data_IF_178827060117
#
_entry.id   IF_178827060117
#
_cell.length_a   1.000
_cell.length_b   1.000
_cell.length_c   1.000
_cell.angle_alpha   90.00
_cell.angle_beta   90.00
_cell.angle_gamma   90.00
#
_symmetry.space_group_name_H-M   'P 1'
#
loop_
_entity.id
_entity.type
_entity.pdbx_description
1 polymer ?
#
# COMPACT_ATOMS: atom_id res chain seq x y z
N UNK A 1 -0.95 -10.53 6.37
CA UNK A 1 0.38 -10.29 6.21
C UNK A 1 0.62 -9.21 5.61
N UNK A 2 1.62 -8.21 6.57
CA UNK A 2 1.42 -6.92 6.80
C UNK A 2 3.08 -6.64 6.31
N UNK A 3 3.26 -5.56 5.38
CA UNK A 3 4.55 -5.40 4.94
C UNK A 3 4.99 -3.83 5.75
N UNK A 4 5.94 -3.98 6.28
CA UNK A 4 6.78 -2.56 6.74
C UNK A 4 8.48 -2.09 6.37
N UNK A 5 8.50 -1.59 6.59
CA UNK A 5 10.45 -1.00 6.92
C UNK A 5 10.75 -0.33 8.31
N UNK A 6 11.69 -0.07 8.42
CA UNK A 6 12.43 0.60 9.54
C UNK A 6 11.88 2.01 9.80
N UNK A 7 11.40 2.67 7.93
CA UNK A 7 11.10 3.98 8.20
C UNK A 7 9.68 4.26 8.72
N UNK A 8 8.84 3.35 8.77
CA UNK A 8 7.45 3.12 9.34
C UNK A 8 6.93 3.31 10.85
N UNK A 9 5.87 3.83 11.40
CA UNK A 9 5.26 4.16 12.61
C UNK A 9 4.17 3.39 12.35
N UNK A 10 3.68 2.35 13.77
CA UNK A 10 2.41 2.70 14.22
C UNK A 10 1.34 3.33 14.60
N UNK A 11 0.27 3.94 14.00
CA UNK A 11 -0.34 4.97 14.30
C UNK A 11 -1.33 4.68 15.58
N UNK A 12 -1.95 3.53 15.57
CA UNK A 12 -2.55 2.94 16.81
C UNK A 12 -1.88 2.04 17.53
N UNK A 13 -2.51 1.24 18.92
CA UNK A 13 -1.78 0.47 19.81
C UNK A 13 -1.90 -1.30 18.99
N UNK A 14 -1.46 -1.75 19.19
CA UNK A 14 -1.24 -2.76 18.89
C UNK A 14 -2.95 -3.59 18.68
N UNK A 15 -3.65 -3.35 19.96
CA UNK A 15 -4.54 -4.33 20.29
C UNK A 15 -5.77 -3.18 18.94
N UNK A 16 -5.80 -2.48 18.56
CA UNK A 16 -6.49 -1.53 17.92
C UNK A 16 -6.06 -2.03 16.91
N UNK A 17 -4.72 -2.11 16.10
CA UNK A 17 -4.51 -2.98 14.66
C UNK A 17 -4.36 -4.05 14.66
N UNK A 18 -4.50 -5.35 15.55
CA UNK A 18 -4.79 -6.70 15.40
C UNK A 18 -6.64 -6.65 15.35
N UNK A 19 -6.72 -5.94 15.89
CA UNK A 19 -8.82 -6.11 16.33
C UNK A 19 -8.92 -5.73 14.53
N UNK A 20 -8.35 -4.45 13.99
CA UNK A 20 -8.97 -3.63 12.93
C UNK A 20 -8.44 -4.97 11.26
N UNK A 21 -7.43 -5.52 11.58
CA UNK A 21 -6.77 -6.33 10.87
C UNK A 21 -7.64 -7.97 11.09
N UNK A 22 -7.80 -8.50 12.41
CA UNK A 22 -8.06 -9.59 11.90
C UNK A 22 -10.23 -10.33 11.66
N UNK A 23 -10.32 -8.69 12.18
CA UNK A 23 -12.05 -9.02 11.83
C UNK A 23 -12.86 -8.50 10.38
N UNK A 24 -11.42 -8.02 9.58
CA UNK A 24 -11.62 -7.84 8.10
C UNK A 24 -11.07 -8.97 7.05
N UNK A 25 -12.19 -9.69 6.25
CA UNK A 25 -12.24 -10.37 5.78
C UNK A 25 -11.39 -9.81 3.97
N UNK A 26 -11.04 -8.51 4.04
CA UNK A 26 -10.66 -7.97 2.95
C UNK A 26 -8.97 -7.80 2.98
N UNK A 27 -8.40 -8.31 1.44
CA UNK A 27 -6.85 -7.43 1.67
C UNK A 27 -7.33 -6.21 1.37
N UNK A 28 -5.84 -5.04 1.86
CA UNK A 28 -5.61 -4.08 2.32
C UNK A 28 -4.39 -3.27 0.92
N UNK A 29 -4.65 -3.15 -0.47
CA UNK A 29 -4.24 -3.39 -1.55
C UNK A 29 -4.39 -2.17 -2.35
N UNK A 30 -3.81 -1.15 -2.54
CA UNK A 30 -4.36 -0.02 -3.46
C UNK A 30 -3.74 -0.50 -5.10
N UNK A 31 -4.93 -0.08 -5.15
CA UNK A 31 -4.81 -0.29 -7.04
C UNK A 31 -5.52 0.75 -8.23
N UNK A 32 -5.24 1.08 -8.73
CA UNK A 32 -5.55 1.87 -9.71
C UNK A 32 -4.66 1.92 -11.26
N UNK A 33 -5.73 2.57 -12.40
CA UNK A 33 -4.72 2.76 -13.32
C UNK A 33 -4.20 4.22 -13.80
N UNK A 34 -3.05 4.47 -13.85
CA UNK A 34 -2.42 5.60 -13.67
C UNK A 34 -1.93 5.66 -15.30
N UNK A 35 -2.58 6.70 -16.01
CA UNK A 35 -2.38 7.09 -17.40
C UNK A 35 -0.77 7.55 -17.66
N UNK A 36 -0.40 7.56 -16.83
CA UNK A 36 0.96 8.52 -17.30
C UNK A 36 1.78 7.94 -17.00
N UNK A 37 3.34 7.97 -17.90
CA UNK A 37 4.65 7.37 -17.87
C UNK A 37 5.08 6.38 -16.89
N UNK A 38 4.85 6.92 -15.46
CA UNK A 38 4.80 6.27 -14.16
C UNK A 38 3.97 4.67 -14.01
N UNK A 39 2.71 4.63 -14.72
CA UNK A 39 1.77 3.52 -14.93
C UNK A 39 1.30 2.82 -15.87
N UNK A 40 0.49 3.03 -17.05
CA UNK A 40 0.42 2.63 -18.10
C UNK A 40 1.65 2.47 -19.16
N UNK A 41 2.69 3.79 -18.89
CA UNK A 41 4.00 3.66 -19.48
C UNK A 41 4.62 3.31 -19.39
N UNK A 42 4.70 2.36 -18.48
CA UNK A 42 5.64 0.78 -18.06
C UNK A 42 4.93 -0.51 -18.10
N UNK A 43 3.88 -0.48 -18.96
CA UNK A 43 3.39 -1.78 -19.41
C UNK A 43 4.14 -2.28 -21.15
N UNK A 44 4.67 -3.19 -21.18
CA UNK A 44 5.33 -3.92 -22.21
C UNK A 44 3.96 -4.76 -23.04
N UNK A 45 4.20 -4.05 -24.43
CA UNK A 45 2.93 -4.59 -25.23
C UNK A 45 3.14 -6.28 -25.31
N UNK A 46 4.37 -6.71 -25.28
CA UNK A 46 4.04 -8.43 -25.43
C UNK A 46 3.86 -8.72 -24.37
N UNK A 47 3.56 -8.28 -22.83
CA UNK A 47 2.51 -8.97 -22.27
C UNK A 47 1.28 -9.79 -22.88
N UNK A 48 0.52 -8.63 -23.91
CA UNK A 48 -0.62 -9.35 -24.43
C UNK A 48 -0.62 -11.12 -25.10
N UNK A 49 -1.29 -11.30 -24.94
CA UNK A 49 -2.80 -11.23 -24.89
C UNK A 49 -2.77 -11.46 -23.64
N UNK A 50 -2.03 -12.57 -23.04
CA UNK A 50 -1.88 -12.68 -21.30
C UNK A 50 -2.61 -11.47 -20.17
N UNK A 51 -1.55 -10.72 -20.74
CA UNK A 51 -1.98 -9.14 -19.73
C UNK A 51 -2.69 -8.23 -20.39
N UNK A 52 -3.52 -8.19 -20.80
CA UNK A 52 -4.11 -6.76 -21.52
C UNK A 52 -3.62 -5.28 -20.39
N UNK A 53 -3.42 -4.33 -21.61
CA UNK A 53 -3.42 -3.26 -20.92
C UNK A 53 -4.56 -2.41 -19.97
N UNK A 54 -5.52 -3.26 -20.01
CA UNK A 54 -7.06 -2.79 -19.46
C UNK A 54 -6.73 -3.18 -18.38
N UNK A 55 -5.94 -4.63 -18.01
CA UNK A 55 -5.68 -4.87 -16.89
C UNK A 55 -4.48 -4.70 -15.55
N UNK A 56 -3.76 -3.78 -16.76
CA UNK A 56 -2.73 -3.08 -16.05
C UNK A 56 -2.97 -2.35 -15.12
N UNK A 57 -2.56 -2.40 -13.38
CA UNK A 57 -2.74 -1.46 -12.24
C UNK A 57 -1.35 -1.07 -12.01
N UNK A 58 -1.33 -0.13 -11.52
CA UNK A 58 -0.49 0.23 -10.14
C UNK A 58 -0.85 0.76 -8.80
N UNK A 59 0.00 -0.17 -7.98
CA UNK A 59 -0.19 0.17 -6.54
C UNK A 59 0.71 0.52 -5.22
N UNK A 60 0.91 0.38 -4.29
CA UNK A 60 1.82 0.76 -3.42
C UNK A 60 2.27 -0.60 -3.02
N UNK A 61 3.78 -0.54 -3.07
CA UNK A 61 4.64 -1.54 -2.25
C UNK A 61 3.87 -2.02 -1.03
N UNK A 62 3.35 -1.35 -0.53
CA UNK A 62 3.30 -0.98 0.89
C UNK A 62 1.83 -1.91 1.15
N UNK A 63 1.39 -2.85 1.95
CA UNK A 63 -0.25 -3.76 1.74
C UNK A 63 0.00 -4.24 3.25
N UNK A 64 -1.49 -4.50 3.20
CA UNK A 64 -1.87 -6.09 4.04
C UNK A 64 -2.22 -6.59 3.16
N UNK A 65 -2.48 -8.31 2.89
CA UNK A 65 -2.41 -9.20 2.19
C UNK A 65 -3.80 -10.04 3.17
N UNK A 66 -4.28 -10.64 3.42
CA UNK A 66 -5.21 -11.84 3.99
C UNK A 66 -4.64 -13.10 3.40
N UNK A 67 -4.83 -14.37 4.32
CA UNK A 67 -4.03 -15.31 4.14
C UNK A 67 -4.19 -15.97 2.59
N UNK A 68 -5.84 -15.80 2.27
CA UNK A 68 -6.20 -16.51 1.00
C UNK A 68 -5.56 -16.09 -0.10
N UNK A 69 -5.71 -14.14 -0.10
CA UNK A 69 -5.27 -14.07 -0.83
C UNK A 69 -3.71 -14.02 -1.78
N UNK A 70 -2.67 -14.09 -0.34
CA UNK A 70 -1.51 -14.68 -0.38
C UNK A 70 -1.02 -16.07 -0.95
N UNK A 71 -1.86 -16.94 -1.16
CA UNK A 71 -2.06 -17.97 -1.24
C UNK A 71 -2.03 -18.37 -2.80
N UNK A 72 -2.95 -17.08 -3.36
CA UNK A 72 -2.96 -16.93 -4.40
C UNK A 72 -1.95 -16.44 -5.50
N UNK A 73 -1.25 -15.15 -4.70
CA UNK A 73 -0.32 -14.82 -5.23
C UNK A 73 1.07 -15.31 -5.20
N UNK A 74 1.21 -16.28 -3.96
CA UNK A 74 2.58 -17.42 -4.00
C UNK A 74 2.59 -18.61 -5.09
N UNK A 75 1.08 -18.76 -5.49
CA UNK A 75 0.92 -20.21 -6.34
C UNK A 75 1.05 -20.11 -7.47
N UNK A 76 1.04 -18.14 -8.05
CA UNK A 76 0.86 -17.88 -9.85
C UNK A 76 1.89 -18.26 -10.38
N UNK A 77 2.21 -19.06 -10.83
CA UNK A 77 3.50 -19.04 -12.26
C UNK A 77 3.05 -18.11 -13.64
N UNK A 78 1.44 -18.32 -13.62
CA UNK A 78 1.14 -17.93 -14.92
C UNK A 78 1.89 -16.65 -15.28
N UNK A 79 1.17 -15.57 -14.87
CA UNK A 79 1.05 -14.03 -14.65
C UNK A 79 2.46 -13.71 -14.59
N UNK A 80 3.32 -14.26 -13.19
CA UNK A 80 4.42 -13.95 -12.55
C UNK A 80 5.18 -14.19 -13.69
N UNK A 81 5.58 -15.01 -14.23
CA UNK A 81 6.11 -15.67 -15.48
C UNK A 81 6.33 -14.80 -16.64
N UNK A 82 4.80 -14.06 -16.94
CA UNK A 82 4.88 -12.94 -18.22
C UNK A 82 5.61 -11.90 -17.35
N UNK A 83 5.68 -11.53 -15.99
CA UNK A 83 5.97 -10.08 -15.78
C UNK A 83 7.71 -10.28 -15.37
N UNK A 84 8.01 -11.33 -14.87
CA UNK A 84 9.78 -12.01 -14.97
C UNK A 84 10.15 -11.84 -16.20
N UNK A 85 9.47 -11.73 -17.43
CA UNK A 85 9.90 -12.04 -18.40
C UNK A 85 10.01 -10.70 -19.19
N UNK A 86 9.10 -9.72 -18.95
CA UNK A 86 8.79 -8.76 -19.97
C UNK A 86 8.33 -7.15 -19.10
N UNK A 87 8.52 -7.36 -17.75
CA UNK A 87 8.62 -5.82 -16.77
C UNK A 87 10.37 -6.04 -16.57
N UNK A 88 10.85 -5.39 -17.67
CA UNK A 88 12.13 -4.81 -17.48
C UNK A 88 12.21 -3.19 -17.25
N UNK A 89 13.12 -2.91 -16.53
CA UNK A 89 13.39 -1.64 -16.67
C UNK A 89 12.61 -1.12 -18.13
N UNK A 90 12.04 1.20 -17.99
CA UNK A 90 11.60 0.92 -16.67
C UNK A 90 10.22 0.48 -15.73
N UNK A 91 10.38 -0.70 -15.75
CA UNK A 91 9.09 -1.34 -14.97
C UNK A 91 9.32 -1.94 -13.57
N UNK A 92 8.38 -1.66 -12.70
CA UNK A 92 8.61 -1.89 -11.32
C UNK A 92 7.71 -2.93 -10.99
N UNK A 93 8.37 -4.22 -10.42
CA UNK A 93 6.91 -5.19 -10.72
C UNK A 93 6.53 -5.36 -9.40
N UNK A 94 7.43 -5.03 -8.23
CA UNK A 94 6.94 -4.66 -6.94
C UNK A 94 5.67 -3.80 -6.90
N UNK A 95 5.30 -2.97 -7.63
CA UNK A 95 4.79 -1.99 -7.91
C UNK A 95 2.94 -2.43 -8.91
N UNK A 96 3.28 -3.49 -9.56
CA UNK A 96 2.74 -3.56 -10.63
C UNK A 96 2.20 -4.86 -10.81
N UNK A 97 2.77 -5.99 -10.55
CA UNK A 97 2.62 -7.35 -10.64
C UNK A 97 1.23 -7.69 -9.35
N UNK A 98 1.45 -7.55 -8.30
CA UNK A 98 0.26 -7.83 -7.14
C UNK A 98 -1.00 -7.50 -7.75
N UNK A 99 -0.81 -5.35 -7.87
CA UNK A 99 -2.58 -4.83 -8.42
C UNK A 99 -2.97 -5.58 -9.39
N UNK A 100 -2.08 -5.59 -10.54
CA UNK A 100 -2.84 -6.61 -11.48
C UNK A 100 -3.26 -7.64 -11.26
N UNK A 101 -2.44 -8.68 -11.08
CA UNK A 101 -3.19 -10.20 -10.89
C UNK A 101 -4.50 -9.52 -9.86
N UNK A 102 -4.23 -8.82 -8.87
CA UNK A 102 -5.69 -9.15 -8.09
C UNK A 102 -6.83 -8.02 -9.29
N UNK A 103 -6.63 -7.37 -9.75
CA UNK A 103 -7.54 -6.91 -10.53
C UNK A 103 -8.03 -7.49 -11.73
N UNK A 104 -7.26 -8.38 -11.83
CA UNK A 104 -7.76 -9.57 -13.31
C UNK A 104 -8.81 -10.30 -12.40
N UNK A 105 -8.33 -10.85 -11.18
CA UNK A 105 -9.33 -12.50 -10.48
C UNK A 105 -9.79 -11.87 -9.28
N UNK A 106 -9.29 -11.15 -8.39
CA UNK A 106 -9.58 -11.29 -7.07
C UNK A 106 -9.98 -9.63 -6.58
N UNK A 107 -10.55 -8.76 -7.15
CA UNK A 107 -10.88 -7.53 -6.76
C UNK A 107 -12.06 -7.38 -5.52
N UNK A 108 -12.62 -8.51 -5.71
CA UNK A 108 -13.48 -8.65 -4.70
C UNK A 108 -12.73 -8.95 -3.15
N UNK A 109 -11.89 -9.45 -2.95
CA UNK A 109 -11.32 -9.62 -1.91
C UNK A 109 -10.43 -8.74 -1.20
N UNK A 110 -10.45 -7.12 -2.05
CA UNK A 110 -9.86 -6.60 -1.90
C UNK A 110 -10.51 -4.91 -1.72
N UNK A 111 -9.97 -4.02 -0.53
CA UNK A 111 -10.57 -2.97 0.30
C UNK A 111 -9.84 -1.67 -1.17
N UNK A 112 -9.15 -1.94 -1.84
CA UNK A 112 -8.45 -1.12 -3.19
C UNK A 112 -8.38 -0.11 -2.51
N UNK A 113 -7.19 -0.20 -1.27
CA UNK A 113 -6.89 1.02 -0.32
C UNK A 113 -5.49 0.66 0.21
N UNK A 114 -4.61 1.07 0.45
CA UNK A 114 -3.56 0.78 1.45
C UNK A 114 -3.81 1.03 2.99
N UNK A 115 -3.67 0.11 4.19
CA UNK A 115 -3.23 0.80 5.68
C UNK A 115 -1.76 1.52 5.68
N UNK A 116 -1.30 1.65 4.78
CA UNK A 116 -0.14 2.95 5.16
C UNK A 116 -0.13 4.01 4.77
N UNK A 117 -0.27 5.62 5.74
CA UNK A 117 -0.10 6.77 5.07
C UNK A 117 1.02 7.03 4.58
N UNK A 118 1.10 7.73 3.45
CA UNK A 118 2.25 8.24 2.43
C UNK A 118 1.72 9.79 1.82
N UNK A 119 3.26 10.51 2.36
CA UNK A 119 3.15 11.94 1.89
C UNK A 119 3.57 11.76 1.05
N UNK A 120 3.25 12.90 -0.45
CA UNK A 120 3.27 12.37 -1.56
C UNK A 120 3.10 14.13 -1.97
N UNK A 121 3.54 15.20 -1.10
CA UNK A 121 3.17 16.47 -1.54
C UNK A 121 4.25 16.81 -2.08
N UNK A 122 5.75 16.32 -2.03
CA UNK A 122 6.66 17.16 -2.55
C UNK A 122 6.73 16.67 -4.23
N UNK A 123 5.88 15.69 -4.03
CA UNK A 123 6.23 15.09 -5.91
C UNK A 123 7.62 14.24 -5.98
N UNK A 124 8.41 13.84 -7.07
CA UNK A 124 9.53 12.66 -7.14
C UNK A 124 8.82 11.51 -7.42
N UNK A 125 10.31 10.87 -6.95
CA UNK A 125 9.92 8.84 -6.80
C UNK A 125 9.53 8.65 -5.24
N UNK A 126 10.00 9.27 -4.57
CA UNK A 126 9.86 8.71 -3.35
C UNK A 126 9.30 10.00 -2.29
N UNK A 127 8.35 9.29 -1.39
CA UNK A 127 7.36 10.21 -0.33
C UNK A 127 8.56 10.81 0.73
N UNK A 128 7.98 11.55 1.12
CA UNK A 128 8.40 13.02 1.55
C UNK A 128 8.96 12.37 3.09
N UNK A 129 10.30 12.27 3.57
CA UNK A 129 10.35 11.82 5.18
C UNK A 129 10.37 12.95 6.10
N UNK A 130 10.07 12.70 7.22
CA UNK A 130 9.42 13.60 7.82
C UNK A 130 10.79 13.41 9.18
N UNK A 131 11.66 14.22 9.43
CA UNK A 131 12.61 15.05 10.23
C UNK A 131 11.70 14.80 11.74
N UNK A 132 12.97 15.35 12.76
CA UNK A 132 12.14 15.27 14.48
C UNK A 132 11.60 16.51 14.53
N UNK A 133 11.88 18.23 13.81
CA UNK A 133 10.76 19.05 14.21
C UNK A 133 9.59 19.02 13.05
N UNK A 134 9.31 17.99 12.37
CA UNK A 134 7.92 17.62 11.94
C UNK A 134 7.07 17.01 12.61
N UNK A 135 7.87 16.22 13.39
CA UNK A 135 6.63 15.62 14.44
C UNK A 135 5.88 16.61 15.85
N UNK A 136 4.62 16.29 15.49
CA UNK A 136 3.99 17.45 16.10
C UNK A 136 2.39 16.29 16.85
N UNK A 137 1.65 16.79 17.63
CA UNK A 137 -0.12 16.25 17.28
C UNK A 137 -0.69 16.59 16.21
N UNK A 138 -0.79 17.74 15.81
CA UNK A 138 -1.38 17.90 14.17
C UNK A 138 -1.31 17.00 13.45
N UNK A 139 0.13 16.31 13.05
CA UNK A 139 0.68 15.39 12.36
C UNK A 139 0.07 14.24 12.46
N UNK A 140 0.18 13.91 13.49
CA UNK A 140 -0.60 12.83 14.16
C UNK A 140 -2.10 12.60 14.11
N UNK A 141 -2.53 13.49 14.45
CA UNK A 141 -3.70 13.80 14.33
C UNK A 141 -4.67 13.52 12.80
N UNK A 142 -3.48 14.29 12.11
CA UNK A 142 -4.45 14.13 10.69
C UNK A 142 -4.05 13.11 9.77
N UNK A 143 -2.59 12.23 10.72
CA UNK A 143 -2.52 10.72 9.57
C UNK A 143 -3.53 9.58 10.08
N UNK A 144 -4.07 9.57 11.16
CA UNK A 144 -5.03 9.08 12.22
C UNK A 144 -6.71 9.48 11.62
N UNK A 145 -6.81 10.83 11.68
CA UNK A 145 -8.05 10.77 11.14
C UNK A 145 -8.57 11.80 10.45
N UNK A 146 -7.45 12.55 9.49
CA UNK A 146 -7.78 13.86 8.42
C UNK A 146 -8.20 12.85 7.20
N UNK A 147 -8.76 11.56 6.93
CA UNK A 147 -9.74 11.17 5.94
C UNK A 147 -11.02 10.13 6.24
N UNK A 148 -11.59 10.08 5.59
CA UNK A 148 -13.06 8.95 5.94
C UNK A 148 -12.70 7.82 4.35
N UNK A 149 -12.77 6.70 4.79
CA UNK A 149 -12.76 5.44 4.08
C UNK A 149 -13.91 4.38 4.40
N UNK A 150 -14.26 3.19 3.52
CA UNK A 150 -15.11 2.49 3.85
C UNK A 150 -14.36 1.03 4.94
N UNK A 151 -14.70 0.82 5.83
CA UNK A 151 -14.41 -0.76 6.51
C UNK A 151 -15.25 -1.39 7.28
N UNK A 152 -15.32 -2.80 6.76
CA UNK A 152 -16.52 -3.46 6.89
C UNK A 152 -17.85 -3.01 6.81
N UNK A 153 -17.86 -2.09 5.99
CA UNK A 153 -19.41 -1.85 5.37
C UNK A 153 -19.76 -0.50 5.69
N UNK A 154 -19.26 0.11 6.90
CA UNK A 154 -19.33 1.12 7.56
C UNK A 154 -18.05 2.18 6.93
N UNK A 155 -18.45 3.87 7.08
CA UNK A 155 -17.72 4.87 7.36
C UNK A 155 -16.79 4.73 8.33
N UNK A 156 -15.60 5.32 8.34
CA UNK A 156 -14.82 5.50 9.33
C UNK A 156 -13.60 6.15 9.15
N UNK A 157 -13.14 7.23 10.23
CA UNK A 157 -11.81 8.00 10.35
C UNK A 157 -10.41 7.44 9.98
N UNK A 158 -10.62 6.09 10.94
CA UNK A 158 -9.26 4.97 10.93
C UNK A 158 -8.78 4.11 9.26
N UNK A 159 -8.38 4.83 8.21
CA UNK A 159 -8.08 4.62 7.17
C UNK A 159 -6.58 3.60 6.93
N UNK A 160 -5.97 4.30 8.18
CA UNK A 160 -4.52 4.19 7.85
C UNK A 160 -3.89 3.39 9.29
N UNK A 161 -3.36 2.82 9.46
CA UNK A 161 -2.67 1.77 10.75
C UNK A 161 -1.09 2.07 11.16
N UNK A 162 -0.75 2.56 9.61
CA UNK A 162 0.72 2.72 9.69
C UNK A 162 0.87 3.99 9.07
N UNK A 163 1.74 4.84 9.60
CA UNK A 163 2.37 5.88 8.37
C UNK A 163 3.93 5.43 8.12
N UNK A 164 4.39 6.30 6.81
CA UNK A 164 6.11 6.55 6.36
C UNK A 164 5.85 7.61 5.80
N UNK A 165 7.44 8.22 5.59
CA UNK A 165 8.67 8.00 5.67
C UNK A 165 9.13 8.87 6.87
N UNK A 166 9.88 8.28 8.01
CA UNK A 166 10.29 8.77 9.39
C UNK A 166 11.68 8.49 8.96
N UNK A 167 12.43 9.24 9.45
CA UNK A 167 13.59 9.77 9.95
C UNK A 167 14.03 9.07 11.06
N UNK A 168 15.66 8.07 11.43
CA UNK A 168 15.90 6.91 12.92
C UNK A 168 15.67 8.28 13.76
N UNK A 169 16.02 9.67 13.30
CA UNK A 169 15.89 10.99 14.41
C UNK A 169 14.54 11.15 15.09
N UNK A 170 13.47 10.76 14.32
CA UNK A 170 12.62 10.57 14.79
C UNK A 170 11.69 10.33 15.94
N UNK A 171 12.69 9.07 16.51
CA UNK A 171 12.65 8.39 17.26
C UNK A 171 12.45 8.94 18.77
N UNK A 172 12.89 9.98 19.24
CA UNK A 172 12.54 10.10 20.54
C UNK A 172 11.55 11.29 20.40
N UNK A 173 11.28 12.33 19.56
CA UNK A 173 9.83 13.14 19.73
C UNK A 173 8.90 12.40 19.46
N UNK A 174 9.29 11.01 18.83
CA UNK A 174 7.76 9.92 18.78
C UNK A 174 7.37 9.27 20.13
N UNK A 175 8.06 9.23 21.21
CA UNK A 175 8.17 8.23 22.06
C UNK A 175 7.46 9.24 23.10
N UNK A 176 7.74 10.65 23.25
CA UNK A 176 7.58 11.33 23.37
C UNK A 176 6.06 12.11 23.35
N UNK A 177 5.19 11.30 22.45
CA UNK A 177 4.04 11.99 21.83
C UNK A 177 3.09 11.02 22.01
N UNK A 178 3.67 9.60 21.68
CA UNK A 178 3.03 8.36 21.84
C UNK A 178 2.80 7.84 23.17
N UNK A 179 2.15 7.91 24.33
CA UNK A 179 1.70 7.09 25.37
C UNK A 179 1.27 5.54 24.71
N UNK A 180 1.44 4.92 24.88
CA UNK A 180 0.81 3.34 24.24
C UNK A 180 0.53 2.75 25.75
#
# INVERSE_FOLDING_TARGET
FVLLSDSCIPLFNFTTIYDYLITSNLSFLSLYDDPRKVGRGRYNPQMSPMINITNWRKGSQWFEMHREMALHVVSDQTYYSVFKQYCQPPCYNDEHYIPTLVNMFYVELNSNRSITWVDWSRGGPHPRKHGPADINHELLNQMRYGSECIYNGNTTSMCFLFARKFSPSTLKPLLSLLHF
#
